data_IF_123952238652
#
_entry.id   IF_123952238652
#
_cell.length_a   1.000
_cell.length_b   1.000
_cell.length_c   1.000
_cell.angle_alpha   90.00
_cell.angle_beta   90.00
_cell.angle_gamma   90.00
#
_symmetry.space_group_name_H-M   'P 1'
#
loop_
_entity.id
_entity.type
_entity.pdbx_description
1 polymer ?
#
# COMPACT_ATOMS: atom_id res chain seq x y z
N UNK A 1 -1.96 14.50 15.60
CA UNK A 1 -2.70 14.52 16.27
C UNK A 1 -4.53 14.14 15.64
N UNK A 2 -5.27 13.43 16.27
CA UNK A 2 -6.52 12.81 15.62
C UNK A 2 -7.57 13.80 16.22
N UNK A 3 -7.27 14.87 16.97
CA UNK A 3 -8.72 15.37 17.76
C UNK A 3 -9.56 16.11 16.87
N UNK A 4 -10.39 16.13 16.70
CA UNK A 4 -11.90 16.68 15.95
C UNK A 4 -11.74 16.40 14.68
N UNK A 5 -11.31 14.88 14.12
CA UNK A 5 -11.54 14.04 12.80
C UNK A 5 -12.56 13.56 12.92
N UNK A 6 -13.28 13.43 12.19
CA UNK A 6 -14.38 12.71 11.76
C UNK A 6 -14.20 10.67 11.78
N UNK A 7 -15.38 10.22 11.77
CA UNK A 7 -15.69 9.29 10.87
C UNK A 7 -16.78 8.50 10.71
N UNK A 8 -16.57 7.60 9.70
CA UNK A 8 -17.59 6.86 9.40
C UNK A 8 -17.56 5.40 9.70
N UNK A 9 -17.15 4.88 10.16
CA UNK A 9 -16.39 3.64 10.17
C UNK A 9 -15.90 3.51 11.56
N UNK A 10 -16.45 2.36 12.21
CA UNK A 10 -16.06 1.70 13.41
C UNK A 10 -14.75 0.43 13.17
N UNK A 11 -14.01 0.30 13.98
CA UNK A 11 -13.41 -1.10 13.78
C UNK A 11 -14.00 -2.29 14.51
N UNK A 12 -13.60 -3.78 14.56
CA UNK A 12 -14.55 -4.83 14.83
C UNK A 12 -14.55 -5.14 16.58
N UNK A 13 -13.18 -4.36 16.96
CA UNK A 13 -12.84 -4.16 18.28
C UNK A 13 -13.71 -2.39 18.57
N UNK A 14 -14.39 -1.86 18.37
CA UNK A 14 -15.20 -0.67 18.38
C UNK A 14 -14.82 0.73 18.61
N UNK A 15 -13.35 0.68 17.95
CA UNK A 15 -12.73 1.85 17.96
C UNK A 15 -12.80 2.71 16.60
N UNK A 16 -13.10 3.93 16.72
CA UNK A 16 -13.18 4.90 14.91
C UNK A 16 -11.89 4.67 14.57
N UNK A 17 -12.79 4.45 13.37
CA UNK A 17 -11.69 4.63 12.07
C UNK A 17 -11.61 6.15 11.41
N UNK A 18 -10.78 6.78 11.37
CA UNK A 18 -10.36 8.29 10.92
C UNK A 18 -11.24 8.75 9.65
N UNK A 19 -11.42 9.51 9.17
CA UNK A 19 -11.73 9.73 7.92
C UNK A 19 -10.16 10.05 7.29
N UNK A 20 -9.79 9.13 6.38
CA UNK A 20 -8.42 9.02 5.89
C UNK A 20 -8.03 10.50 4.64
N UNK A 21 -8.86 10.91 4.20
CA UNK A 21 -9.38 12.40 3.78
C UNK A 21 -8.95 13.62 4.66
N UNK A 22 -9.18 13.55 5.42
CA UNK A 22 -9.33 14.87 6.64
C UNK A 22 -7.65 14.60 7.41
N UNK A 23 -7.21 12.84 7.30
CA UNK A 23 -5.63 12.83 7.81
C UNK A 23 -4.77 13.21 7.27
N UNK A 24 -5.17 12.88 6.13
CA UNK A 24 -4.22 13.85 4.69
C UNK A 24 -4.35 14.85 4.47
N UNK A 25 -5.36 15.49 4.95
CA UNK A 25 -5.53 17.20 4.18
C UNK A 25 -4.58 17.95 5.59
N UNK A 26 -4.81 17.29 7.04
CA UNK A 26 -4.25 17.97 7.88
C UNK A 26 -2.72 17.63 7.94
N UNK A 27 -2.31 16.46 7.71
CA UNK A 27 -0.65 16.21 7.07
C UNK A 27 -0.01 17.30 6.63
N UNK A 28 -1.38 17.71 5.54
CA UNK A 28 -0.31 18.48 4.05
C UNK A 28 -0.15 20.23 4.79
N UNK A 29 -1.64 20.37 5.57
CA UNK A 29 -1.23 21.40 6.29
C UNK A 29 -0.36 21.96 7.76
N UNK A 30 0.11 21.14 8.19
CA UNK A 30 1.25 20.27 8.92
C UNK A 30 2.45 20.54 8.53
N UNK A 31 2.83 19.53 7.40
CA UNK A 31 4.14 20.07 6.47
C UNK A 31 4.25 21.73 5.51
N UNK A 32 2.94 22.14 5.09
CA UNK A 32 3.24 23.56 5.27
C UNK A 32 3.42 24.75 5.82
N UNK A 33 2.75 24.15 7.61
CA UNK A 33 3.44 25.38 8.41
C UNK A 33 4.81 24.92 8.67
N UNK A 34 5.15 23.73 8.62
CA UNK A 34 6.46 23.45 9.15
C UNK A 34 8.10 24.20 7.83
N UNK A 35 7.58 24.39 7.20
CA UNK A 35 8.23 24.86 5.92
C UNK A 35 8.92 23.92 4.86
N UNK A 36 10.41 24.10 4.79
CA UNK A 36 11.11 22.99 3.44
C UNK A 36 12.04 22.15 4.24
N UNK A 37 12.14 21.38 5.75
CA UNK A 37 12.74 20.34 6.04
C UNK A 37 12.03 19.29 5.48
N UNK A 38 12.95 18.31 5.06
CA UNK A 38 12.69 17.00 5.34
C UNK A 38 11.97 15.86 6.01
N UNK A 39 11.20 15.59 5.55
CA UNK A 39 10.18 14.51 6.32
C UNK A 39 10.20 13.20 6.31
N UNK A 40 9.95 12.22 6.90
CA UNK A 40 9.20 11.05 6.31
C UNK A 40 8.56 10.84 7.17
N UNK A 41 7.24 10.18 6.63
CA UNK A 41 6.15 10.22 7.52
C UNK A 41 5.28 8.55 7.11
N UNK A 42 5.13 7.46 8.03
CA UNK A 42 4.44 6.90 8.16
C UNK A 42 2.78 6.73 8.41
N UNK A 43 2.46 6.27 7.55
CA UNK A 43 0.73 6.39 7.48
C UNK A 43 0.14 5.10 7.41
N UNK A 44 -0.43 4.36 8.47
CA UNK A 44 -1.14 2.83 8.74
C UNK A 44 -2.63 3.15 8.63
N UNK A 45 -3.21 2.63 6.95
CA UNK A 45 -4.67 2.95 7.27
C UNK A 45 -5.54 1.27 7.13
N UNK A 46 -6.54 1.76 7.81
CA UNK A 46 -7.29 0.21 8.39
C UNK A 46 -8.32 0.66 7.81
N UNK A 47 -9.24 1.02 7.17
CA UNK A 47 -10.74 1.04 6.42
C UNK A 47 -10.94 0.38 5.57
N UNK A 48 -10.29 -0.50 5.17
CA UNK A 48 -10.36 -1.73 4.51
C UNK A 48 -10.43 -3.03 4.64
N UNK A 49 -10.32 -2.81 6.49
CA UNK A 49 -9.92 -4.36 7.31
C UNK A 49 -11.45 -5.04 7.39
N UNK A 50 -11.50 -6.05 7.66
CA UNK A 50 -12.87 -7.04 7.68
C UNK A 50 -13.60 -6.93 8.67
N UNK A 51 -14.69 -6.83 8.98
CA UNK A 51 -15.26 -6.55 10.29
C UNK A 51 -15.79 -5.23 10.62
N UNK A 52 -15.48 -4.07 9.81
CA UNK A 52 -15.32 -3.11 10.00
C UNK A 52 -16.78 -2.58 9.79
N UNK A 53 -17.45 -2.00 10.38
CA UNK A 53 -19.05 -0.83 10.31
C UNK A 53 -19.11 -0.03 10.17
N UNK A 54 -20.26 0.55 9.32
CA UNK A 54 -20.65 1.54 9.56
C UNK A 54 -21.48 2.30 10.58
N UNK A 55 -20.97 3.72 11.17
CA UNK A 55 -21.50 4.27 12.42
C UNK A 55 -22.88 3.59 12.82
N UNK A 56 -23.55 3.12 13.57
CA UNK A 56 -24.61 2.61 14.03
C UNK A 56 -25.68 1.78 13.23
N UNK A 57 -24.82 0.94 12.59
CA UNK A 57 -25.07 -0.56 12.08
C UNK A 57 -23.95 -1.64 12.79
N UNK A 58 -24.86 -2.76 12.47
CA UNK A 58 -24.75 -3.96 12.96
C UNK A 58 -23.95 -4.77 12.04
N UNK A 59 -24.09 -4.30 11.02
CA UNK A 59 -22.83 -5.37 9.64
C UNK A 59 -21.86 -4.64 9.41
N UNK A 60 -21.16 -5.89 8.79
CA UNK A 60 -20.00 -5.54 8.05
C UNK A 60 -20.17 -4.82 6.75
N UNK A 61 -19.63 -3.57 6.85
CA UNK A 61 -19.18 -2.17 6.05
C UNK A 61 -18.76 -3.01 4.51
N UNK A 62 -19.52 -2.83 3.55
CA UNK A 62 -18.82 -3.24 1.87
C UNK A 62 -17.76 -2.75 1.46
N UNK A 63 -17.21 -3.88 1.43
CA UNK A 63 -15.96 -3.25 0.73
C UNK A 63 -15.55 -2.73 -0.35
N UNK A 64 -16.45 -3.13 -1.41
CA UNK A 64 -16.13 -2.18 -2.60
C UNK A 64 -16.70 -0.58 -2.55
N UNK A 65 -17.80 -0.31 -1.49
CA UNK A 65 -17.88 1.05 -0.98
C UNK A 65 -16.57 1.64 -0.43
N UNK A 66 -16.28 0.72 0.81
CA UNK A 66 -15.26 1.40 1.47
C UNK A 66 -13.97 1.44 0.09
N UNK A 67 -13.20 0.52 -0.57
CA UNK A 67 -12.68 0.56 -1.48
C UNK A 67 -12.28 2.26 -2.11
N UNK A 68 -13.51 2.23 -2.97
CA UNK A 68 -13.88 3.54 -3.65
C UNK A 68 -13.76 4.32 -3.16
N UNK A 69 -13.93 5.01 -1.79
CA UNK A 69 -13.61 5.60 -0.86
C UNK A 69 -12.78 6.09 -0.20
N UNK A 70 -11.93 5.04 -0.16
CA UNK A 70 -10.16 5.18 -0.06
C UNK A 70 -9.68 5.51 -1.01
N UNK A 71 -9.66 5.15 -2.26
CA UNK A 71 -9.10 5.07 -3.31
C UNK A 71 -9.54 6.73 -3.76
N UNK A 72 -10.72 7.45 -3.35
CA UNK A 72 -11.39 8.54 -4.16
C UNK A 72 -10.41 9.47 -3.31
N UNK A 73 -10.49 9.38 -1.88
CA UNK A 73 -9.79 10.49 -1.06
C UNK A 73 -8.34 10.21 -1.18
N UNK A 74 -7.64 9.38 -1.81
CA UNK A 74 -5.96 9.11 -2.50
C UNK A 74 -6.10 9.86 -3.43
N UNK A 75 -6.88 10.10 -4.10
CA UNK A 75 -6.99 11.13 -5.59
C UNK A 75 -6.56 12.20 -4.96
N UNK A 76 -7.70 12.25 -4.31
CA UNK A 76 -8.20 13.71 -3.74
C UNK A 76 -6.57 14.73 -3.74
N UNK A 77 -6.42 13.42 -2.05
CA UNK A 77 -5.19 13.77 -1.67
C UNK A 77 -3.65 14.06 -2.75
N UNK A 78 -3.53 13.17 -3.89
CA UNK A 78 -2.48 13.54 -4.36
C UNK A 78 -2.98 14.77 -5.76
N UNK A 79 -4.25 14.89 -6.12
CA UNK A 79 -4.41 16.45 -6.50
C UNK A 79 -4.27 17.48 -5.58
N UNK A 80 -4.07 17.46 -4.05
CA UNK A 80 -3.80 18.88 -3.23
C UNK A 80 -2.55 18.61 -3.49
N UNK A 81 -1.70 17.48 -3.47
CA UNK A 81 -0.01 17.11 -3.40
C UNK A 81 0.14 17.97 -4.40
N UNK A 82 -0.47 17.71 -5.41
CA UNK A 82 0.25 18.86 -6.94
C UNK A 82 0.31 19.83 -7.02
N UNK A 83 -1.44 20.15 -6.37
CA UNK A 83 -1.79 21.78 -6.30
C UNK A 83 -0.74 22.36 -5.09
N UNK A 84 0.16 22.10 -4.39
CA UNK A 84 0.66 22.46 -3.07
C UNK A 84 2.09 22.83 -3.92
N UNK A 85 2.36 22.07 -4.53
CA UNK A 85 3.96 22.33 -5.60
C UNK A 85 4.88 21.46 -4.40
N UNK A 86 4.98 20.89 -3.36
CA UNK A 86 5.74 20.53 -2.48
C UNK A 86 6.33 19.14 -3.27
N UNK A 87 7.69 18.97 -2.75
CA UNK A 87 8.39 18.00 -3.27
C UNK A 87 8.02 16.64 -2.28
N UNK A 88 7.35 15.52 -2.97
CA UNK A 88 6.58 15.01 -2.25
C UNK A 88 7.31 13.43 -3.14
N UNK A 89 7.55 12.29 -2.16
CA UNK A 89 7.68 10.89 -3.01
C UNK A 89 6.50 10.19 -2.01
N UNK A 90 5.32 9.91 -2.83
CA UNK A 90 4.61 8.74 -2.34
C UNK A 90 4.48 7.50 -2.65
N UNK A 91 4.88 7.11 -1.94
CA UNK A 91 5.05 5.30 -1.99
C UNK A 91 3.39 4.83 -0.96
N UNK A 92 2.43 3.93 -1.58
CA UNK A 92 1.28 2.91 -1.29
C UNK A 92 1.74 1.76 -1.17
N UNK A 93 1.72 1.33 -0.18
CA UNK A 93 2.28 -0.54 -0.02
C UNK A 93 0.89 -0.94 0.84
N UNK A 94 0.50 -1.39 0.18
CA UNK A 94 -0.68 -2.56 1.36
C UNK A 94 0.02 -3.14 2.33
N UNK A 95 -0.69 -3.63 3.39
CA UNK A 95 -0.17 -4.71 3.94
C UNK A 95 -0.17 -6.15 3.61
N UNK A 96 -1.23 -6.39 3.00
CA UNK A 96 -1.97 -8.00 2.23
C UNK A 96 -3.25 -7.40 1.30
N UNK A 97 -3.67 -8.77 0.96
CA UNK A 97 -4.99 -8.73 0.58
C UNK A 97 -5.85 -9.19 2.10
N UNK A 98 -7.23 -8.80 1.07
CA UNK A 98 -8.43 -8.78 2.35
C UNK A 98 -9.09 -10.26 2.32
N UNK A 99 -8.46 -11.44 1.30
CA UNK A 99 -8.95 -12.79 0.90
C UNK A 99 -10.63 -12.43 0.48
N UNK A 100 -10.94 -11.20 -0.32
CA UNK A 100 -12.64 -11.08 -0.97
C UNK A 100 -12.55 -12.21 -1.20
N UNK A 101 -11.90 -13.14 -2.76
CA UNK A 101 -12.27 -14.20 -2.90
C UNK A 101 -11.50 -15.16 -2.30
N UNK A 102 -12.01 -16.31 -1.88
CA UNK A 102 -10.92 -17.84 -1.54
C UNK A 102 -10.85 -18.40 -2.21
N UNK A 103 -10.31 -19.34 -1.89
CA UNK A 103 -9.59 -20.43 -2.77
C UNK A 103 -10.27 -22.20 -2.07
N UNK A 104 -9.50 -23.28 -2.70
CA UNK A 104 -9.83 -24.30 -2.59
C UNK A 104 -9.20 -24.54 -1.08
N UNK A 105 -8.51 -23.79 -0.18
CA UNK A 105 -8.11 -24.19 0.87
C UNK A 105 -8.30 -23.25 1.93
N UNK A 106 -8.72 -21.83 1.86
CA UNK A 106 -9.74 -20.97 2.57
C UNK A 106 -10.90 -20.39 2.07
N UNK A 107 -11.66 -20.29 2.57
CA UNK A 107 -12.93 -19.79 2.30
C UNK A 107 -12.78 -18.32 2.35
N UNK A 108 -13.43 -17.11 1.78
CA UNK A 108 -13.45 -15.65 1.77
C UNK A 108 -13.38 -15.32 2.94
N UNK A 109 -12.18 -13.98 3.74
CA UNK A 109 -12.54 -13.68 4.15
C UNK A 109 -11.36 -14.09 5.29
N UNK A 110 -10.86 -15.28 5.18
CA UNK A 110 -9.63 -16.07 5.66
C UNK A 110 -8.52 -16.01 5.24
N UNK A 111 -7.76 -15.73 5.92
CA UNK A 111 -6.12 -15.00 6.17
C UNK A 111 -5.12 -16.15 6.36
N UNK A 112 -5.31 -17.45 7.53
CA UNK A 112 -4.32 -17.98 8.41
C UNK A 112 -2.96 -18.59 7.20
N UNK A 113 -3.53 -18.79 5.84
CA UNK A 113 -2.10 -19.14 5.07
C UNK A 113 -1.99 -17.62 4.02
N UNK A 114 -0.59 -17.35 3.92
CA UNK A 114 -0.28 -16.27 2.93
C UNK A 114 -0.38 -16.10 1.56
N UNK A 115 -1.56 -16.52 1.39
CA UNK A 115 -1.58 -17.17 -0.37
C UNK A 115 -1.24 -16.34 -1.11
N UNK A 116 -0.98 -16.36 -2.50
CA UNK A 116 -0.75 -15.45 -3.43
C UNK A 116 -1.72 -14.49 -3.68
N UNK A 117 -2.96 -14.90 -3.75
CA UNK A 117 -4.20 -14.31 -4.16
C UNK A 117 -4.23 -12.88 -3.06
N UNK A 118 -3.65 -13.35 -1.74
CA UNK A 118 -3.62 -12.83 -0.72
C UNK A 118 -1.75 -11.71 -0.62
N UNK A 119 -0.81 -11.70 -1.09
CA UNK A 119 0.28 -11.47 -0.90
C UNK A 119 0.49 -10.52 -2.23
N UNK A 120 0.09 -11.14 -2.96
CA UNK A 120 0.16 -9.95 -4.73
C UNK A 120 -0.55 -8.84 -4.29
N UNK A 121 0.43 -7.96 -3.97
CA UNK A 121 0.19 -6.66 -4.15
C UNK A 121 -0.26 -5.67 -4.56
N UNK A 122 -0.80 -4.75 -5.01
CA UNK A 122 -0.65 -3.64 -6.03
C UNK A 122 0.03 -2.15 -5.33
N UNK A 123 1.46 -2.54 -5.28
CA UNK A 123 2.49 -0.98 -4.76
C UNK A 123 2.64 -0.15 -5.78
N UNK A 124 2.80 1.41 -5.81
CA UNK A 124 3.12 2.01 -6.26
C UNK A 124 4.22 3.47 -5.58
N UNK A 125 4.28 4.18 -6.55
CA UNK A 125 5.32 5.44 -6.46
C UNK A 125 5.21 6.47 -6.86
N UNK A 126 4.66 7.57 -6.74
CA UNK A 126 4.04 8.37 -6.99
C UNK A 126 5.10 10.07 -6.90
N UNK A 127 6.25 10.85 -7.70
CA UNK A 127 6.84 11.78 -7.00
C UNK A 127 6.00 13.38 -7.46
N UNK A 128 5.81 14.19 -6.79
CA UNK A 128 5.07 15.24 -6.86
C UNK A 128 5.91 17.04 -6.87
N UNK A 129 5.66 17.57 -7.29
CA UNK A 129 6.57 18.90 -7.48
C UNK A 129 8.16 18.33 -8.08
N UNK A 130 7.76 17.58 -9.15
CA UNK A 130 9.31 17.93 -10.44
C UNK A 130 9.40 18.89 -10.96
N UNK A 131 10.44 19.64 -11.30
CA UNK A 131 10.35 20.31 -12.44
C UNK A 131 10.49 19.62 -13.46
N UNK A 132 10.62 18.23 -14.02
CA UNK A 132 10.22 17.23 -15.26
C UNK A 132 9.72 16.39 -14.60
N UNK A 133 8.36 16.38 -14.68
CA UNK A 133 7.32 15.02 -14.16
C UNK A 133 7.24 13.81 -15.06
N UNK A 134 6.89 12.76 -15.22
CA UNK A 134 7.01 11.89 -15.93
C UNK A 134 5.79 11.65 -16.42
N UNK A 135 5.28 11.40 -17.85
CA UNK A 135 4.04 11.24 -18.67
C UNK A 135 2.85 10.03 -17.63
N UNK A 136 1.65 10.55 -18.35
CA UNK A 136 0.51 9.68 -17.77
C UNK A 136 0.47 8.24 -17.27
N UNK A 137 0.95 7.65 -17.98
CA UNK A 137 0.82 6.08 -17.58
C UNK A 137 2.03 5.53 -17.17
N UNK A 138 1.92 5.22 -16.08
CA UNK A 138 2.69 4.22 -14.57
C UNK A 138 3.83 3.28 -15.46
N UNK A 139 5.32 3.54 -15.48
CA UNK A 139 6.28 2.33 -15.67
C UNK A 139 6.09 1.31 -14.56
N UNK A 140 5.79 0.13 -15.20
CA UNK A 140 5.51 -1.46 -14.85
C UNK A 140 7.05 -1.94 -14.35
N UNK A 141 6.85 -2.68 -13.34
CA UNK A 141 7.79 -3.35 -12.52
C UNK A 141 7.53 -4.89 -12.78
N UNK A 142 7.42 -5.98 -13.67
CA UNK A 142 6.74 -6.99 -13.66
C UNK A 142 7.69 -7.74 -13.38
N UNK A 143 9.42 -7.68 -12.52
CA UNK A 143 10.04 -8.87 -11.72
C UNK A 143 9.71 -8.79 -10.33
N UNK A 144 9.52 -10.29 -9.76
CA UNK A 144 9.26 -10.01 -8.26
C UNK A 144 10.05 -9.11 -7.30
N UNK A 145 9.15 -8.53 -6.47
CA UNK A 145 9.68 -7.27 -6.29
C UNK A 145 9.39 -7.67 -4.20
N UNK A 146 10.25 -7.00 -3.75
CA UNK A 146 9.47 -6.92 -2.30
C UNK A 146 10.00 -5.83 -1.76
N UNK A 147 10.09 -5.60 -0.25
CA UNK A 147 10.19 -4.05 0.47
C UNK A 147 11.57 -3.67 0.05
N UNK A 148 12.56 -4.38 -0.32
CA UNK A 148 13.73 -3.93 -0.81
C UNK A 148 13.78 -3.00 -2.13
N UNK A 149 13.23 -3.77 -3.23
CA UNK A 149 13.18 -2.82 -4.16
C UNK A 149 12.33 -1.08 -3.69
N UNK A 150 11.80 -1.28 -2.93
CA UNK A 150 11.03 0.46 -2.52
C UNK A 150 12.33 0.78 -1.70
N UNK A 151 13.09 0.26 -0.46
CA UNK A 151 14.16 0.78 -0.36
C UNK A 151 15.23 1.35 -0.99
N UNK A 152 15.21 0.12 -2.05
CA UNK A 152 16.24 1.38 -3.18
C UNK A 152 16.07 2.80 -4.03
N UNK A 153 14.56 2.20 -4.22
CA UNK A 153 13.96 3.42 -5.01
C UNK A 153 14.04 4.69 -4.02
N UNK A 154 14.22 4.53 -2.57
CA UNK A 154 13.92 5.77 -1.72
C UNK A 154 15.44 6.18 -2.15
N UNK A 155 16.39 5.29 -1.36
CA UNK A 155 17.80 5.40 -1.54
C UNK A 155 18.16 6.37 -2.91
N UNK A 156 17.92 5.86 -4.18
CA UNK A 156 17.66 6.73 -5.31
C UNK A 156 17.42 8.38 -5.19
N UNK A 157 16.23 8.19 -4.61
CA UNK A 157 15.58 9.61 -4.43
C UNK A 157 16.17 10.53 -3.24
N UNK A 158 16.62 9.77 -2.49
CA UNK A 158 17.12 10.85 -1.23
C UNK A 158 18.06 11.77 -1.37
N UNK A 159 18.77 12.17 -2.37
CA UNK A 159 19.49 13.60 -2.66
C UNK A 159 18.31 14.36 -3.20
N UNK A 160 17.13 14.24 -3.84
CA UNK A 160 16.41 14.90 -3.92
C UNK A 160 16.65 15.19 -5.12
N UNK A 161 17.23 14.87 -6.22
CA UNK A 161 17.94 15.45 -7.36
C UNK A 161 16.51 15.22 -8.96
N UNK A 162 15.63 14.23 -7.79
CA UNK A 162 14.71 13.52 -8.55
C UNK A 162 13.55 14.86 -8.92
N UNK A 163 13.60 16.06 -8.03
CA UNK A 163 12.88 17.03 -8.18
C UNK A 163 13.31 18.26 -8.74
N UNK A 164 14.54 17.98 -8.90
CA UNK A 164 15.10 19.61 -9.32
C UNK A 164 15.59 19.30 -10.98
N UNK A 165 15.73 18.06 -11.62
CA UNK A 165 16.67 18.04 -12.48
C UNK A 165 15.54 18.05 -13.97
N UNK A 166 16.31 19.23 -14.69
CA UNK A 166 15.38 19.50 -16.00
C UNK A 166 14.86 18.11 -16.42
N UNK A 167 15.42 17.08 -16.60
CA UNK A 167 15.02 15.85 -17.38
C UNK A 167 15.52 14.50 -16.24
N UNK A 168 14.79 13.83 -16.70
CA UNK A 168 14.78 12.33 -15.37
C UNK A 168 14.84 11.37 -16.83
N UNK A 169 16.01 9.92 -16.23
CA UNK A 169 15.99 8.94 -17.02
C UNK A 169 14.82 8.13 -16.28
N UNK A 170 13.95 7.52 -16.38
CA UNK A 170 13.55 7.21 -15.68
C UNK A 170 13.58 5.56 -15.43
N UNK A 171 13.88 5.05 -17.22
CA UNK A 171 14.13 4.09 -17.22
C UNK A 171 15.45 3.71 -16.39
N UNK A 172 16.53 4.19 -16.59
CA UNK A 172 17.36 3.79 -15.59
C UNK A 172 17.38 3.90 -14.37
N UNK A 173 16.53 4.80 -13.92
CA UNK A 173 15.83 4.97 -12.35
C UNK A 173 15.34 4.03 -11.73
N UNK A 174 14.57 3.00 -12.81
CA UNK A 174 13.82 1.88 -12.41
C UNK A 174 14.22 0.64 -13.01
N UNK A 175 15.77 0.48 -13.37
CA UNK A 175 15.99 -0.39 -13.91
C UNK A 175 17.14 -0.81 -12.65
N UNK A 176 17.28 -2.54 -12.60
CA UNK A 176 17.99 -3.41 -11.79
C UNK A 176 17.56 -3.02 -10.46
N UNK A 177 16.57 -3.01 -10.13
CA UNK A 177 15.66 -3.07 -9.01
C UNK A 177 15.87 -4.18 -8.03
N UNK A 178 16.39 -4.72 -6.71
CA UNK A 178 16.51 -5.96 -6.24
C UNK A 178 15.10 -6.86 -6.23
N UNK A 179 15.24 -7.87 -6.88
CA UNK A 179 14.11 -8.42 -6.93
C UNK A 179 14.11 -9.62 -6.24
N UNK A 180 12.88 -10.24 -5.22
CA UNK A 180 13.17 -11.22 -4.35
C UNK A 180 12.38 -12.02 -4.42
N UNK A 181 12.13 -13.52 -4.44
CA UNK A 181 11.53 -14.49 -4.31
C UNK A 181 9.98 -14.01 -3.93
N UNK A 182 9.06 -15.03 -4.76
CA UNK A 182 7.72 -14.95 -3.90
C UNK A 182 7.56 -16.31 -2.90
N UNK A 183 8.09 -15.82 -1.52
CA UNK A 183 8.11 -16.50 -0.22
C UNK A 183 7.36 -15.89 0.36
N UNK A 184 6.12 -16.15 1.36
CA UNK A 184 5.60 -15.60 2.17
C UNK A 184 5.14 -16.29 3.12
N UNK A 185 4.95 -16.00 4.02
CA UNK A 185 5.20 -16.53 5.82
C UNK A 185 4.45 -15.63 7.27
N UNK A 186 3.67 -16.72 8.02
CA UNK A 186 3.06 -16.11 9.19
C UNK A 186 3.39 -17.37 10.19
N UNK A 187 2.78 -17.17 11.31
CA UNK A 187 2.90 -18.01 12.54
C UNK A 187 3.09 -19.65 12.18
N UNK A 188 2.42 -20.05 11.41
CA UNK A 188 1.94 -21.06 11.10
C UNK A 188 2.06 -21.80 9.84
N UNK A 189 2.20 -20.95 8.59
CA UNK A 189 2.07 -21.24 7.66
C UNK A 189 3.31 -20.64 6.82
N UNK A 190 3.89 -21.32 5.41
CA UNK A 190 5.12 -20.85 4.74
C UNK A 190 4.47 -21.38 3.25
N UNK A 191 4.65 -20.27 2.07
CA UNK A 191 4.16 -19.99 0.89
C UNK A 191 5.07 -19.80 0.36
N UNK A 192 5.84 -20.57 -0.87
CA UNK A 192 6.86 -20.20 -1.76
C UNK A 192 6.20 -20.68 -3.26
N UNK A 193 7.01 -19.94 -4.31
CA UNK A 193 6.93 -20.75 -5.55
C UNK A 193 8.43 -21.15 -6.03
N UNK A 194 8.02 -22.70 -5.91
CA UNK A 194 9.19 -23.22 -6.30
C UNK A 194 8.96 -24.15 -8.09
N UNK A 195 10.22 -23.84 -8.64
CA UNK A 195 9.95 -24.50 -10.10
C UNK A 195 8.52 -24.22 -11.30
N UNK A 196 7.96 -22.73 -10.72
CA UNK A 196 6.75 -22.39 -11.21
C UNK A 196 5.64 -22.98 -10.83
N UNK A 197 5.62 -23.39 -9.26
CA UNK A 197 4.11 -24.29 -8.74
C UNK A 197 4.55 -23.54 -7.43
N UNK A 198 3.54 -23.46 -6.73
CA UNK A 198 3.32 -22.72 -5.13
C UNK A 198 3.05 -24.36 -4.88
N UNK A 199 3.87 -23.71 -3.66
CA UNK A 199 4.08 -25.10 -2.16
C UNK A 199 3.79 -24.51 -0.92
N UNK A 200 3.06 -25.21 -0.16
CA UNK A 200 2.42 -24.74 1.32
C UNK A 200 3.76 -25.64 2.24
N UNK A 201 3.80 -25.45 3.57
CA UNK A 201 4.52 -26.09 4.46
C UNK A 201 3.71 -25.72 5.36
N UNK A 202 2.57 -26.32 6.23
CA UNK A 202 2.00 -26.33 7.40
C UNK A 202 2.73 -26.41 8.98
N UNK A 203 2.98 -25.77 9.81
CA UNK A 203 3.36 -25.85 11.23
C UNK A 203 4.30 -26.90 11.40
N UNK A 204 5.29 -26.52 10.38
CA UNK A 204 6.43 -27.04 10.60
C UNK A 204 7.00 -28.50 9.86
N UNK A 205 5.20 -28.89 9.22
CA UNK A 205 5.30 -29.91 8.42
C UNK A 205 6.12 -30.30 6.92
N UNK A 206 5.50 -31.38 6.08
CA UNK A 206 6.09 -31.56 4.78
C UNK A 206 5.40 -30.39 3.83
N UNK A 207 6.32 -30.23 2.99
CA UNK A 207 5.80 -29.30 1.44
C UNK A 207 4.80 -30.10 0.87
N UNK A 208 3.35 -29.75 0.47
CA UNK A 208 2.64 -30.31 -0.44
C UNK A 208 2.57 -28.96 -1.75
N UNK A 209 1.88 -29.51 -2.75
CA UNK A 209 1.59 -28.33 -3.55
C UNK A 209 0.12 -27.59 -3.00
N UNK A 210 0.55 -25.98 -3.14
CA UNK A 210 -0.96 -25.64 -3.17
C UNK A 210 -2.16 -25.29 -3.95
N UNK A 211 -3.35 -25.83 -3.69
CA UNK A 211 -4.56 -25.94 -4.61
C UNK A 211 -4.80 -25.02 -5.16
N UNK A 212 -4.47 -25.44 -6.30
CA UNK A 212 -5.24 -24.30 -7.50
C UNK A 212 -6.28 -24.61 -7.70
#
# INVERSE_FOLDING_TARGET
>A
SQAGLGHELTSFDGSPIFNDGQLFSRWLENQQKAGTARTATFFNLIPLHDGNRYVGSNKSADYRSRAQTLLSQLNTFMDQLDKSGRKVMLVVVPEHGAALVGDKMQISGLRDIPSPGITHIPVGVKFFGMQAPHGSAPIKIDTPSSYLAIAEMVSRAVDGKVFTTPSMDWKTFSANLPQTPLVSENENAVVMEYQGKIYIRLNGGGWVPYPS
#
